data_IF_483259643566
#
_entry.id   IF_483259643566
#
_cell.length_a   1.000
_cell.length_b   1.000
_cell.length_c   1.000
_cell.angle_alpha   90.00
_cell.angle_beta   90.00
_cell.angle_gamma   90.00
#
_symmetry.space_group_name_H-M   'P 1'
#
loop_
_entity.id
_entity.type
_entity.pdbx_description
1 polymer ?
#
# COMPACT_ATOMS: atom_id res chain seq x y z
N UNK A 1 3.50 -3.22 14.91
CA UNK A 1 4.74 -2.07 15.05
C UNK A 1 4.19 -0.96 15.00
N UNK A 2 3.25 0.00 15.27
CA UNK A 2 2.67 0.98 15.88
C UNK A 2 2.96 0.81 17.52
N UNK A 3 2.22 -0.39 17.89
CA UNK A 3 3.07 -1.01 19.19
C UNK A 3 4.31 -0.62 19.70
N UNK A 4 5.26 -0.67 18.56
CA UNK A 4 6.39 -0.77 19.09
C UNK A 4 6.84 0.55 19.62
N UNK A 5 5.85 1.67 18.94
CA UNK A 5 6.55 2.87 18.80
C UNK A 5 5.90 3.55 19.91
N UNK A 6 4.52 3.18 20.44
CA UNK A 6 3.86 2.84 21.54
C UNK A 6 4.78 2.64 22.63
N UNK A 7 5.05 1.49 22.88
CA UNK A 7 6.02 1.19 23.63
C UNK A 7 7.41 1.85 24.14
N UNK A 8 8.25 2.08 23.22
CA UNK A 8 8.66 3.20 22.95
C UNK A 8 8.83 4.40 23.71
N UNK A 9 7.86 5.04 23.37
CA UNK A 9 7.62 6.78 23.65
C UNK A 9 7.01 6.28 25.47
N UNK A 10 6.20 5.12 25.77
CA UNK A 10 6.09 4.93 27.17
C UNK A 10 7.42 4.78 27.77
N UNK A 11 7.86 4.09 27.59
CA UNK A 11 9.46 3.75 27.84
C UNK A 11 10.27 5.38 28.49
N UNK A 12 10.05 6.06 27.74
CA UNK A 12 10.90 7.36 27.67
C UNK A 12 10.40 8.03 28.61
N UNK A 13 8.67 8.29 28.51
CA UNK A 13 8.16 8.69 29.61
C UNK A 13 8.35 8.65 30.76
N UNK A 14 8.27 6.81 31.07
CA UNK A 14 8.46 6.58 32.49
C UNK A 14 10.13 6.57 32.98
N UNK A 15 10.92 6.59 31.88
CA UNK A 15 12.56 6.92 32.35
C UNK A 15 12.49 8.48 32.52
N UNK A 16 11.95 9.54 31.84
CA UNK A 16 11.53 11.01 32.50
C UNK A 16 10.68 11.67 33.35
N UNK A 17 9.90 10.61 34.06
CA UNK A 17 9.30 11.02 34.78
C UNK A 17 10.18 10.92 36.44
N UNK A 18 11.19 9.88 36.34
CA UNK A 18 12.25 10.24 37.03
C UNK A 18 12.97 11.56 37.33
N UNK A 19 12.95 12.44 36.35
CA UNK A 19 13.80 13.75 35.97
C UNK A 19 12.22 15.18 35.92
N UNK A 20 12.38 15.18 37.25
CA UNK A 20 10.93 16.34 37.34
C UNK A 20 10.99 17.72 35.94
N UNK A 21 12.43 17.77 35.62
CA UNK A 21 12.46 18.92 34.75
C UNK A 21 12.21 18.48 33.27
N UNK A 22 12.39 17.11 33.18
CA UNK A 22 12.07 16.50 31.15
C UNK A 22 10.56 16.34 31.09
N UNK A 23 10.04 16.73 29.71
CA UNK A 23 8.82 16.67 29.47
C UNK A 23 9.13 16.25 28.51
N UNK A 24 8.18 14.72 28.19
CA UNK A 24 7.98 14.41 26.49
C UNK A 24 6.94 14.58 26.31
N UNK A 25 7.28 15.21 24.64
CA UNK A 25 5.78 15.62 23.78
C UNK A 25 5.42 14.01 23.55
N UNK A 26 4.42 13.16 24.20
CA UNK A 26 4.27 12.05 23.77
C UNK A 26 3.59 12.11 22.15
N UNK A 27 2.75 13.07 21.84
CA UNK A 27 2.41 13.22 20.89
C UNK A 27 3.57 13.29 19.25
N UNK A 28 4.45 13.56 19.73
CA UNK A 28 5.24 13.83 18.65
C UNK A 28 6.09 12.27 18.41
N UNK A 29 5.73 11.25 19.95
CA UNK A 29 6.71 9.99 19.44
C UNK A 29 5.23 9.34 18.73
N UNK A 30 4.07 9.56 19.20
CA UNK A 30 2.87 8.37 18.11
C UNK A 30 2.80 9.00 17.16
N UNK A 31 3.08 10.47 16.95
CA UNK A 31 2.82 10.96 15.64
C UNK A 31 4.03 11.27 14.48
N UNK A 32 5.16 10.33 14.78
CA UNK A 32 6.33 10.35 13.87
C UNK A 32 6.16 10.32 12.76
N UNK A 33 6.44 10.87 11.68
CA UNK A 33 6.23 11.27 10.13
C UNK A 33 7.39 10.76 9.13
N UNK A 34 7.00 9.40 8.59
CA UNK A 34 8.03 9.05 7.42
C UNK A 34 7.72 9.67 6.34
N UNK A 35 8.62 9.98 5.63
CA UNK A 35 8.90 10.35 3.78
C UNK A 35 8.78 9.59 3.22
N UNK A 36 7.79 9.61 2.38
CA UNK A 36 7.80 8.83 1.59
C UNK A 36 7.88 9.15 0.02
N UNK A 37 8.66 8.24 -1.05
CA UNK A 37 8.28 8.91 -2.47
C UNK A 37 7.24 7.63 -2.86
N UNK A 38 6.47 8.99 -3.67
CA UNK A 38 5.10 8.17 -4.57
C UNK A 38 5.57 8.09 -5.73
N UNK A 39 5.50 6.98 -6.82
CA UNK A 39 5.54 6.64 -7.91
C UNK A 39 4.52 7.27 -8.82
N UNK A 40 3.03 6.96 -8.53
CA UNK A 40 1.95 6.92 -9.16
C UNK A 40 0.82 7.21 -8.26
N UNK A 41 -0.66 6.22 -8.96
CA UNK A 41 -1.53 6.13 -8.25
C UNK A 41 -1.77 4.66 -9.00
N UNK A 42 -2.35 3.70 -8.07
CA UNK A 42 -3.20 2.41 -8.04
C UNK A 42 -4.71 2.89 -8.27
N UNK A 43 -5.26 2.28 -9.16
CA UNK A 43 -6.85 2.72 -10.04
C UNK A 43 -7.79 1.38 -9.41
N UNK A 44 -8.76 1.50 -8.66
CA UNK A 44 -9.96 1.13 -8.54
C UNK A 44 -10.71 1.14 -9.59
N UNK A 45 -10.93 1.20 -10.66
CA UNK A 45 -11.31 1.01 -12.24
C UNK A 45 -11.63 2.33 -13.09
N UNK A 46 -10.76 3.01 -12.89
CA UNK A 46 -10.26 3.96 -13.88
C UNK A 46 -8.62 3.97 -13.90
N UNK A 47 -7.96 3.52 -14.81
CA UNK A 47 -6.44 3.04 -14.22
C UNK A 47 -5.48 4.36 -14.97
N UNK A 48 -4.37 4.13 -13.73
CA UNK A 48 -3.96 5.17 -13.33
C UNK A 48 -2.09 4.78 -13.96
N UNK A 49 -1.33 6.11 -13.88
CA UNK A 49 -0.02 6.10 -15.26
C UNK A 49 0.65 5.36 -13.38
N UNK A 50 1.90 4.38 -13.63
CA UNK A 50 3.10 4.58 -12.85
C UNK A 50 4.20 5.00 -13.74
N UNK A 51 4.98 5.78 -13.00
CA UNK A 51 6.31 6.62 -13.22
C UNK A 51 7.05 5.52 -12.78
N UNK A 52 8.94 5.95 -13.60
CA UNK A 52 9.89 5.46 -12.99
C UNK A 52 10.87 6.22 -11.93
N UNK A 53 10.35 7.42 -11.59
CA UNK A 53 10.70 8.08 -10.71
C UNK A 53 9.44 8.93 -9.78
N UNK A 54 9.97 9.24 -8.68
CA UNK A 54 8.81 9.63 -7.43
C UNK A 54 7.84 11.02 -8.24
N UNK A 55 6.82 11.12 -8.16
CA UNK A 55 6.32 11.86 -9.03
C UNK A 55 5.97 13.21 -7.56
N UNK A 56 5.96 12.50 -6.46
CA UNK A 56 5.58 13.53 -5.20
C UNK A 56 6.62 12.55 -3.73
N UNK A 57 5.97 13.60 -3.14
CA UNK A 57 6.66 12.96 -1.40
C UNK A 57 5.61 13.44 -0.43
N UNK A 58 5.19 12.26 0.35
CA UNK A 58 3.80 12.37 1.10
C UNK A 58 4.92 12.14 2.51
N UNK A 59 4.04 12.15 3.75
CA UNK A 59 4.38 12.06 5.10
C UNK A 59 3.32 10.83 5.41
N UNK A 60 3.82 9.71 5.95
CA UNK A 60 3.06 8.96 6.46
C UNK A 60 3.16 8.75 8.13
N UNK A 61 1.88 8.62 8.91
CA UNK A 61 2.26 8.35 9.96
C UNK A 61 2.53 7.00 10.47
N UNK A 62 3.53 6.35 11.54
CA UNK A 62 3.50 5.12 11.91
C UNK A 62 4.56 4.34 11.10
N UNK A 63 4.42 3.33 10.93
CA UNK A 63 5.05 2.07 10.43
C UNK A 63 5.21 2.17 8.94
N UNK A 64 6.58 2.24 8.62
CA UNK A 64 6.87 2.31 7.14
C UNK A 64 7.16 0.87 6.74
N UNK A 65 6.90 -0.27 6.27
CA UNK A 65 7.20 -1.29 5.85
C UNK A 65 8.84 -0.88 4.90
N UNK A 66 9.38 -1.92 4.86
CA UNK A 66 10.51 -1.68 3.60
C UNK A 66 9.92 -2.05 2.65
N UNK A 67 9.96 -1.39 1.40
CA UNK A 67 9.19 -1.49 0.29
C UNK A 67 10.23 -1.21 -1.33
N UNK A 68 9.35 -1.19 -2.61
CA UNK A 68 10.28 -0.87 -3.47
C UNK A 68 9.75 0.17 -4.02
N UNK A 69 8.23 0.40 -4.40
CA UNK A 69 7.72 1.50 -4.24
C UNK A 69 6.38 1.91 -3.58
N UNK A 70 6.32 3.07 -3.30
CA UNK A 70 4.84 3.32 -2.75
C UNK A 70 4.07 4.15 -3.78
N UNK A 71 2.57 3.74 -3.42
CA UNK A 71 1.46 4.18 -4.28
C UNK A 71 0.10 4.77 -4.02
N UNK A 72 -0.12 5.39 -4.23
CA UNK A 72 -1.32 6.11 -3.66
C UNK A 72 -2.80 5.26 -4.55
N UNK A 73 -4.05 4.96 -3.95
CA UNK A 73 -5.05 4.42 -4.31
C UNK A 73 -5.71 5.28 -4.80
N UNK A 74 -6.49 5.40 -6.05
CA UNK A 74 -7.59 6.27 -6.26
C UNK A 74 -8.84 4.84 -6.62
N UNK A 75 -10.03 5.68 -5.63
CA UNK A 75 -10.88 4.86 -5.81
C UNK A 75 -11.26 3.64 -4.91
N UNK A 76 -12.06 3.11 -4.58
CA UNK A 76 -13.00 2.42 -3.88
C UNK A 76 -12.97 1.06 -3.88
N UNK A 77 -12.64 0.57 -5.36
CA UNK A 77 -12.62 -0.86 -5.23
C UNK A 77 -12.18 -2.24 -4.85
N UNK A 78 -11.27 -1.75 -4.04
CA UNK A 78 -10.52 -2.26 -2.75
C UNK A 78 -10.90 -1.88 -1.31
N UNK A 79 -12.14 -1.28 -1.03
CA UNK A 79 -12.52 -1.21 0.45
C UNK A 79 -13.29 -2.33 0.33
N UNK A 80 -13.34 -2.67 1.99
CA UNK A 80 -12.47 -1.79 3.06
C UNK A 80 -11.11 -1.89 3.04
N UNK A 81 -10.59 -2.68 2.30
CA UNK A 81 -9.06 -3.10 2.64
C UNK A 81 -8.35 -1.71 2.46
N UNK A 82 -8.70 -1.29 1.38
CA UNK A 82 -7.78 -0.01 0.87
C UNK A 82 -8.53 1.24 0.72
N UNK A 83 -8.64 2.25 1.25
CA UNK A 83 -9.42 3.50 1.21
C UNK A 83 -8.85 4.01 0.16
N UNK A 84 -10.43 4.67 -0.54
CA UNK A 84 -9.16 6.23 -1.49
C UNK A 84 -8.00 7.07 -0.76
N UNK A 85 -7.56 7.42 -1.61
CA UNK A 85 -6.13 8.15 -1.15
C UNK A 85 -5.69 7.76 0.30
N UNK A 86 -5.38 6.48 0.18
CA UNK A 86 -4.50 5.78 1.20
C UNK A 86 -3.40 5.22 0.49
N UNK A 87 -2.47 5.48 1.23
CA UNK A 87 -0.65 4.90 0.26
C UNK A 87 -0.57 3.07 0.46
N UNK A 88 -0.13 2.31 -0.22
CA UNK A 88 -0.08 1.14 0.05
C UNK A 88 1.74 0.80 -0.65
N UNK A 89 2.38 -0.25 -0.24
CA UNK A 89 3.94 -0.17 -0.17
C UNK A 89 3.69 -1.18 -0.92
N UNK A 90 4.16 -1.72 -1.69
CA UNK A 90 4.23 -2.57 -3.07
C UNK A 90 6.10 -2.99 -3.57
N UNK A 91 6.13 -4.56 -2.98
CA UNK A 91 7.41 -5.21 -3.14
C UNK A 91 7.57 -5.52 -4.83
N UNK A 92 8.15 -4.97 -5.68
CA UNK A 92 8.42 -5.30 -6.89
C UNK A 92 8.58 -7.01 -7.08
N UNK A 93 7.87 -7.95 -7.67
CA UNK A 93 8.20 -8.98 -8.21
C UNK A 93 7.38 -9.58 -9.69
N UNK A 94 8.04 -10.50 -9.77
CA UNK A 94 7.51 -11.39 -11.13
C UNK A 94 6.51 -12.46 -10.80
N UNK A 95 6.27 -12.70 -9.42
CA UNK A 95 5.52 -14.01 -8.98
C UNK A 95 4.52 -13.61 -7.97
N UNK A 96 3.25 -13.72 -7.95
CA UNK A 96 2.32 -14.02 -6.94
C UNK A 96 1.38 -14.76 -6.85
N UNK A 97 0.75 -15.34 -5.36
CA UNK A 97 0.23 -16.19 -5.27
C UNK A 97 -1.38 -16.22 -5.27
N UNK A 98 -1.88 -17.23 -5.30
CA UNK A 98 -3.23 -17.05 -5.64
C UNK A 98 -4.04 -16.87 -4.14
N UNK A 99 -4.82 -16.16 -4.46
CA UNK A 99 -5.52 -15.05 -3.25
C UNK A 99 -4.38 -13.45 -2.84
N UNK A 100 -3.52 -13.19 -3.18
CA UNK A 100 -2.47 -12.53 -2.95
C UNK A 100 -3.28 -10.96 -3.89
N UNK A 101 -2.80 -9.84 -3.24
CA UNK A 101 -3.44 -8.59 -3.69
C UNK A 101 -2.12 -8.10 -4.13
N UNK A 102 -2.31 -7.37 -5.68
CA UNK A 102 -0.85 -6.96 -6.41
C UNK A 102 -1.51 -5.36 -7.01
N UNK A 103 -0.63 -5.23 -7.95
CA UNK A 103 -0.98 -3.69 -8.63
C UNK A 103 -0.59 -4.80 -9.72
N UNK A 104 -1.30 -4.57 -11.21
CA UNK A 104 -1.16 -4.93 -12.43
C UNK A 104 -1.38 -3.77 -13.32
N UNK A 105 -0.77 -4.11 -14.14
CA UNK A 105 -0.49 -2.97 -15.48
C UNK A 105 -1.79 -3.37 -16.23
N UNK A 106 -2.28 -2.97 -17.39
CA UNK A 106 -3.71 -3.38 -18.35
C UNK A 106 -3.37 -2.47 -18.92
N UNK A 107 -3.44 -2.03 -20.14
CA UNK A 107 -3.10 -1.81 -21.29
C UNK A 107 -2.65 -0.17 -20.95
N UNK A 108 -1.45 -0.25 -20.09
CA UNK A 108 -0.29 1.13 -19.65
C UNK A 108 -1.08 1.54 -18.27
N UNK A 109 -2.53 1.22 -17.76
CA UNK A 109 -2.62 1.71 -16.69
C UNK A 109 -2.16 0.73 -15.28
N UNK A 110 -2.12 1.41 -14.41
CA UNK A 110 -2.23 0.45 -12.98
C UNK A 110 -2.95 0.27 -12.33
N UNK A 111 -3.70 -0.90 -11.81
CA UNK A 111 -4.97 -1.37 -11.14
C UNK A 111 -4.16 -2.18 -9.29
N UNK A 112 -4.71 -2.32 -8.43
CA UNK A 112 -4.94 -2.59 -7.33
C UNK A 112 -5.90 -3.79 -7.64
N UNK A 113 -5.73 -5.09 -7.17
CA UNK A 113 -6.74 -6.25 -7.60
C UNK A 113 -6.26 -6.97 -6.59
N UNK A 114 -6.84 -8.28 -5.79
CA UNK A 114 -7.22 -9.30 -5.65
C UNK A 114 -7.03 -10.18 -6.60
N UNK A 115 -5.81 -11.16 -7.24
CA UNK A 115 -5.34 -12.46 -8.25
C UNK A 115 -6.18 -13.59 -7.75
N UNK A 116 -6.65 -14.51 -8.62
CA UNK A 116 -6.97 -15.58 -8.85
C UNK A 116 -6.56 -16.44 -10.24
N UNK A 117 -5.79 -16.84 -9.99
CA UNK A 117 -5.00 -18.28 -10.86
C UNK A 117 -5.98 -19.40 -11.23
N UNK A 118 -6.48 -19.45 -12.51
CA UNK A 118 -7.42 -20.87 -12.86
C UNK A 118 -6.83 -21.38 -14.17
N UNK A 119 -6.32 -22.44 -13.97
CA UNK A 119 -6.15 -23.82 -15.07
C UNK A 119 -5.09 -22.20 -16.42
N UNK A 120 -5.85 -21.72 -17.24
CA UNK A 120 -5.36 -20.76 -18.09
C UNK A 120 -5.92 -19.31 -18.07
N UNK A 121 -6.58 -19.20 -16.87
CA UNK A 121 -7.45 -17.32 -16.65
C UNK A 121 -6.88 -17.30 -15.73
N UNK A 122 -6.98 -15.74 -15.64
CA UNK A 122 -6.15 -14.94 -14.56
C UNK A 122 -7.85 -14.15 -14.30
N UNK A 123 -7.57 -14.25 -13.26
CA UNK A 123 -8.80 -13.61 -12.94
C UNK A 123 -8.53 -12.43 -11.54
N UNK A 124 -8.93 -11.42 -11.92
CA UNK A 124 -8.65 -9.69 -10.87
C UNK A 124 -9.78 -9.58 -10.01
N UNK A 125 -9.57 -9.76 -9.01
CA UNK A 125 -11.10 -9.39 -8.20
C UNK A 125 -10.54 -8.19 -7.16
N UNK A 126 -12.41 -7.45 -7.45
CA UNK A 126 -11.79 -5.87 -6.32
C UNK A 126 -13.05 -6.45 -5.30
N UNK A 127 -12.27 -6.17 -4.29
CA UNK A 127 -12.72 -6.71 -2.70
C UNK A 127 -14.45 -5.61 -2.38
N UNK A 128 -14.18 -4.87 -3.41
CA UNK A 128 -15.33 -4.01 -3.40
C UNK A 128 -17.00 -4.73 -4.49
N UNK A 129 -17.61 -5.44 -3.65
CA UNK A 129 -18.64 -6.17 -4.58
C UNK A 129 -19.66 -5.33 -5.78
N UNK A 130 -19.35 -3.93 -5.64
CA UNK A 130 -19.89 -3.53 -6.46
C UNK A 130 -19.18 -3.85 -8.01
N UNK A 131 -18.56 -3.53 -7.66
CA UNK A 131 -16.89 -3.69 -9.34
C UNK A 131 -17.18 -5.31 -9.67
N UNK A 132 -16.80 -5.57 -10.98
CA UNK A 132 -16.99 -6.46 -11.52
C UNK A 132 -15.80 -7.12 -11.63
N UNK A 133 -15.53 -8.93 -11.74
CA UNK A 133 -14.14 -9.04 -11.87
C UNK A 133 -13.45 -9.51 -13.00
N UNK A 134 -12.25 -9.15 -13.64
CA UNK A 134 -11.75 -8.78 -15.22
C UNK A 134 -11.34 -10.30 -15.01
N UNK A 135 -11.45 -10.67 -16.35
CA UNK A 135 -10.79 -12.23 -16.72
C UNK A 135 -9.92 -12.08 -17.98
N UNK A 136 -8.58 -12.61 -17.72
CA UNK A 136 -7.69 -12.53 -18.77
C UNK A 136 -7.15 -14.10 -18.82
N UNK A 137 -7.25 -14.11 -20.19
CA UNK A 137 -6.48 -15.42 -20.94
C UNK A 137 -5.34 -15.45 -21.42
N UNK A 138 -4.56 -16.14 -21.89
CA UNK A 138 -3.09 -16.39 -22.77
C UNK A 138 -3.14 -15.46 -23.74
N UNK A 139 -1.97 -14.75 -23.60
CA UNK A 139 -1.95 -13.29 -24.56
C UNK A 139 -2.58 -12.65 -24.34
N UNK A 140 -3.50 -11.86 -23.31
CA UNK A 140 -3.82 -10.34 -23.08
C UNK A 140 -2.29 -9.69 -22.48
N UNK A 141 -2.75 -8.67 -22.39
CA UNK A 141 -1.48 -7.51 -22.16
C UNK A 141 -2.06 -7.29 -20.66
N UNK A 142 -1.10 -8.24 -19.66
CA UNK A 142 -1.38 -8.22 -18.73
C UNK A 142 -0.14 -8.44 -17.55
N UNK A 143 0.24 -7.30 -17.13
CA UNK A 143 1.61 -7.37 -16.55
C UNK A 143 1.56 -7.25 -14.86
N UNK A 144 2.23 -8.18 -13.88
CA UNK A 144 2.31 -7.87 -12.42
C UNK A 144 3.82 -6.55 -12.28
N UNK A 145 3.38 -5.81 -11.31
CA UNK A 145 4.62 -4.69 -11.16
C UNK A 145 4.81 -5.55 -9.69
N UNK A 146 3.65 -6.10 -8.52
CA UNK A 146 4.80 -6.32 -7.35
C UNK A 146 3.44 -6.61 -7.01
N UNK A 147 4.10 -7.02 -5.10
CA UNK A 147 2.94 -7.51 -4.18
C UNK A 147 2.52 -6.14 -3.47
N UNK A 148 1.13 -6.31 -3.10
CA UNK A 148 0.99 -5.38 -2.01
C UNK A 148 1.47 -6.00 -0.63
N UNK A 149 1.97 -4.54 0.35
CA UNK A 149 2.66 -5.64 1.88
C UNK A 149 1.44 -5.13 2.36
N UNK A 150 1.23 -5.96 3.16
CA UNK A 150 0.01 -5.84 4.10
C UNK A 150 0.59 -6.04 5.40
#
# INVERSE_FOLDING_TARGET
RQSNVLKYATNQLEEQNNDSDNLVDFNSYIQEKSEVDIYGCASAGIGERLYNEPISKEFVRGYVPAHDIALKVNGDSMEPLFKNGQIIFIEKSHTIKDGQIGVFIINGDAYVKKVYVEDNRLTLVSLNKKYKDLYFYDNESVRLVGKVIL
#
